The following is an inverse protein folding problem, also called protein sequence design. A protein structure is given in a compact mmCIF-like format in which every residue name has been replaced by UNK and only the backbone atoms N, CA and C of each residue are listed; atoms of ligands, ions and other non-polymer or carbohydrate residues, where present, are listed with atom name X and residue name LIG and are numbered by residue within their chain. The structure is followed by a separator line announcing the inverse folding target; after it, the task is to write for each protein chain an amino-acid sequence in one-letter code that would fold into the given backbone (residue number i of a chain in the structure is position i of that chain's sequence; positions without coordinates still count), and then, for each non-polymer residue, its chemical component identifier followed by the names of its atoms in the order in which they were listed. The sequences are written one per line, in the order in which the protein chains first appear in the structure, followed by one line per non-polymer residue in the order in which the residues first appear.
data_IF_057168728216
#
_entry.id   IF_057168728216
#
_cell.length_a   1.000
_cell.length_b   1.000
_cell.length_c   1.000
_cell.angle_alpha   90.00
_cell.angle_beta   90.00
_cell.angle_gamma   90.00
#
_symmetry.space_group_name_H-M   'P 1'
#
loop_
_entity.id
_entity.type
_entity.pdbx_description
1 polymer ?
#
# COMPACT_ATOMS: atom_id res chain seq x y z
N UNK A 1 8.93 8.94 -11.69
CA UNK A 1 9.93 9.93 -10.64
C UNK A 1 11.46 10.34 -11.35
N UNK A 2 12.40 11.26 -10.64
CA UNK A 2 13.63 11.06 -10.64
C UNK A 2 14.62 9.72 -10.89
N UNK A 3 15.29 10.30 -12.28
CA UNK A 3 16.51 9.07 -12.55
C UNK A 3 16.99 8.46 -11.84
N UNK A 4 17.46 8.66 -10.59
CA UNK A 4 18.35 8.21 -9.63
C UNK A 4 17.74 7.66 -8.56
N UNK A 5 15.85 7.55 -8.45
CA UNK A 5 15.24 6.75 -7.81
C UNK A 5 14.20 5.60 -8.61
N UNK A 6 15.12 5.43 -9.94
CA UNK A 6 14.46 4.83 -10.68
C UNK A 6 15.26 3.28 -10.67
N UNK A 7 15.96 3.19 -9.99
CA UNK A 7 16.75 1.49 -9.58
C UNK A 7 15.83 1.06 -8.79
N UNK A 8 15.47 -0.33 -8.60
CA UNK A 8 14.52 -1.08 -8.19
C UNK A 8 14.46 -1.06 -6.69
N UNK A 9 15.93 -1.12 -6.05
CA UNK A 9 15.94 -0.82 -4.52
C UNK A 9 15.00 0.82 -4.12
N UNK A 10 15.59 1.55 -4.88
CA UNK A 10 15.63 2.55 -4.62
C UNK A 10 13.50 3.08 -4.77
N UNK A 11 13.29 2.88 -6.05
CA UNK A 11 12.07 2.28 -6.66
C UNK A 11 11.25 1.44 -5.42
N UNK A 12 11.43 0.43 -4.65
CA UNK A 12 10.85 0.00 -3.71
C UNK A 12 10.37 0.67 -2.49
N UNK A 13 11.35 1.52 -2.00
CA UNK A 13 11.27 2.14 -1.23
C UNK A 13 10.42 3.80 -1.39
N UNK A 14 10.31 4.21 -2.68
CA UNK A 14 9.32 5.06 -2.84
C UNK A 14 8.14 4.50 -3.28
N UNK A 15 7.62 3.20 -3.96
CA UNK A 15 6.56 2.47 -3.33
C UNK A 15 6.08 2.01 -2.42
N UNK A 16 6.65 1.54 -1.09
CA UNK A 16 6.26 1.95 0.17
C UNK A 16 5.97 3.00 0.98
N UNK A 17 6.44 4.01 0.57
CA UNK A 17 6.25 5.91 0.84
C UNK A 17 4.86 6.08 0.58
N UNK A 18 4.75 5.58 -1.02
CA UNK A 18 3.68 6.40 -2.05
C UNK A 18 2.35 5.00 -1.06
N UNK A 19 2.29 3.89 -0.54
CA UNK A 19 1.16 2.96 0.08
C UNK A 19 1.22 3.63 1.51
N UNK A 20 1.92 3.94 2.61
CA UNK A 20 1.91 4.36 3.41
C UNK A 20 0.91 5.74 3.74
N UNK A 21 1.32 7.07 2.05
CA UNK A 21 0.67 8.53 2.19
C UNK A 21 -0.91 8.13 1.82
N UNK A 22 -0.77 6.77 0.80
CA UNK A 22 -2.11 6.48 0.33
C UNK A 22 -2.81 6.16 1.24
N UNK A 23 -2.36 5.50 1.72
CA UNK A 23 -3.22 4.99 3.51
C UNK A 23 -3.47 5.66 4.12
N UNK A 24 -2.36 6.41 4.86
CA UNK A 24 -2.82 7.75 5.80
C UNK A 24 -4.04 8.75 5.75
N UNK A 25 -4.09 9.29 3.91
CA UNK A 25 -4.48 9.48 3.04
C UNK A 25 -6.51 8.85 3.29
N UNK A 26 -6.42 7.94 3.04
CA UNK A 26 -7.57 7.09 3.04
C UNK A 26 -8.16 6.77 4.88
N UNK A 27 -6.87 6.99 5.46
CA UNK A 27 -7.54 6.98 7.38
C UNK A 27 -8.12 8.25 7.51
N UNK A 28 -7.26 9.17 7.22
CA UNK A 28 -8.31 10.75 7.37
C UNK A 28 -10.03 10.61 6.32
N UNK A 29 -9.68 10.02 5.58
CA UNK A 29 -11.41 10.17 5.32
C UNK A 29 -12.19 8.91 5.62
N UNK A 30 -11.63 8.65 6.91
CA UNK A 30 -12.79 7.28 7.71
C UNK A 30 -13.08 6.21 6.83
N UNK A 31 -11.91 6.01 5.59
CA UNK A 31 -12.47 4.85 4.78
C UNK A 31 -11.25 3.41 5.27
N UNK A 32 -11.79 2.22 4.68
CA UNK A 32 -11.36 0.79 4.46
C UNK A 32 -11.10 0.49 2.85
N UNK A 33 -10.12 -0.15 2.39
CA UNK A 33 -10.21 -0.61 1.48
C UNK A 33 -10.05 -2.45 1.33
N UNK A 34 -10.77 -2.98 0.62
CA UNK A 34 -10.58 -4.33 0.42
C UNK A 34 -10.02 -4.76 -0.78
N UNK A 35 -9.39 -3.90 -1.57
CA UNK A 35 -8.37 -4.56 -2.60
C UNK A 35 -7.16 -2.93 -2.81
N UNK A 36 -5.80 -3.33 -3.16
CA UNK A 36 -4.53 -3.19 -3.82
C UNK A 36 -4.21 -3.03 -5.37
N UNK A 37 -3.75 -2.20 -5.75
CA UNK A 37 -3.31 -2.43 -6.95
C UNK A 37 -1.73 -1.76 -7.09
N UNK A 38 -0.90 -2.21 -8.02
CA UNK A 38 0.57 -1.85 -8.12
C UNK A 38 0.24 -2.05 -9.55
N UNK A 39 0.90 -0.45 -10.17
CA UNK A 39 0.69 -0.62 -11.57
C UNK A 39 2.90 0.43 -11.35
N UNK A 40 3.48 -0.47 -12.40
CA UNK A 40 4.96 -0.55 -12.29
C UNK A 40 4.81 -0.13 -14.02
N UNK A 41 5.55 0.92 -14.18
CA UNK A 41 6.48 0.81 -15.80
C UNK A 41 7.34 1.34 -15.72
N UNK A 42 8.10 0.47 -16.37
CA UNK A 42 9.56 0.71 -16.87
C UNK A 42 10.07 1.42 -18.43
N UNK A 43 10.99 1.63 -18.14
CA UNK A 43 11.70 2.45 -19.22
C UNK A 43 11.62 2.15 -20.35
N UNK A 44 11.26 0.43 -20.74
CA UNK A 44 11.90 0.17 -22.17
C UNK A 44 10.18 -0.33 -22.55
N UNK A 45 9.00 0.21 -22.09
CA UNK A 45 7.77 0.56 -22.46
C UNK A 45 7.16 -0.63 -21.76
N UNK A 46 7.09 -1.67 -21.60
CA UNK A 46 6.78 -3.11 -20.38
C UNK A 46 6.46 -2.14 -18.98
N UNK A 47 5.07 -3.00 -18.99
CA UNK A 47 4.53 -2.10 -17.85
C UNK A 47 3.87 -3.65 -17.19
N UNK A 48 3.89 -3.30 -15.89
CA UNK A 48 3.52 -4.65 -15.13
C UNK A 48 1.98 -3.88 -13.98
N UNK A 49 1.19 -4.67 -14.10
CA UNK A 49 -0.30 -4.14 -13.14
C UNK A 49 -0.32 -5.56 -12.60
N UNK A 50 -0.66 -5.38 -11.56
CA UNK A 50 -1.13 -6.33 -10.26
C UNK A 50 -2.08 -5.50 -9.21
N UNK A 51 -3.28 -6.38 -8.62
CA UNK A 51 -3.98 -6.27 -7.73
C UNK A 51 -4.27 -7.41 -7.03
N UNK A 52 -4.62 -7.54 -5.57
CA UNK A 52 -4.45 -8.35 -4.83
C UNK A 52 -6.24 -7.90 -3.92
N UNK A 53 -6.79 -8.70 -3.52
CA UNK A 53 -7.95 -8.74 -2.63
C UNK A 53 -7.35 -8.88 -1.48
N UNK A 54 -7.88 -7.93 -0.46
CA UNK A 54 -7.81 -8.26 1.50
C UNK A 54 -8.82 -8.06 2.10
N UNK A 55 -8.98 -8.54 3.57
CA UNK A 55 -10.10 -7.73 3.89
C UNK A 55 -10.12 -6.30 4.28
N UNK A 56 -11.65 -5.88 4.67
CA UNK A 56 -12.20 -4.29 4.91
C UNK A 56 -10.93 -4.37 5.77
N UNK A 57 -9.52 -2.93 5.43
CA UNK A 57 -8.49 -2.70 6.46
C UNK A 57 -8.43 -1.29 6.07
N UNK A 58 -7.56 -0.91 7.19
CA UNK A 58 -7.03 0.57 6.84
C UNK A 58 -5.55 0.75 7.42
N UNK A 59 -5.07 -0.25 7.31
CA UNK A 59 -3.75 -0.37 8.02
C UNK A 59 -2.68 -0.27 7.50
N UNK A 60 -1.60 0.17 7.79
CA UNK A 60 -0.37 0.34 6.69
C UNK A 60 0.09 -1.09 6.70
N UNK A 61 0.51 -1.58 7.94
CA UNK A 61 0.89 -3.41 8.03
C UNK A 61 0.62 -4.28 6.76
N UNK A 62 -1.07 -4.37 6.52
CA UNK A 62 -1.70 -5.31 5.73
C UNK A 62 -1.25 -4.75 4.53
N UNK A 63 -1.63 -3.43 4.05
CA UNK A 63 -0.82 -2.47 2.70
C UNK A 63 0.58 -3.05 2.03
N UNK A 64 1.29 -2.38 3.15
CA UNK A 64 2.87 -2.87 2.75
C UNK A 64 2.97 -4.36 2.85
N UNK A 65 2.39 -5.18 3.36
CA UNK A 65 2.40 -6.83 3.35
C UNK A 65 2.08 -7.19 1.78
N UNK A 66 0.82 -6.72 1.32
CA UNK A 66 0.28 -7.12 0.00
C UNK A 66 1.21 -5.89 -1.09
N UNK A 67 1.80 -5.23 -0.77
CA UNK A 67 2.98 -4.37 -1.58
C UNK A 67 4.17 -5.28 -1.94
N UNK A 68 4.41 -5.82 -1.08
CA UNK A 68 5.80 -6.89 -0.89
C UNK A 68 5.21 -7.89 -1.56
N UNK A 69 4.50 -8.56 -1.31
CA UNK A 69 4.04 -9.86 -2.40
C UNK A 69 3.56 -9.07 -3.90
N UNK A 70 3.48 -7.89 -4.61
CA UNK A 70 3.41 -7.79 -5.75
C UNK A 70 4.10 -7.20 -6.45
N UNK A 71 5.44 -6.59 -5.54
CA UNK A 71 6.48 -6.15 -5.35
C UNK A 71 7.41 -7.46 -5.86
N UNK A 72 7.44 -8.50 -5.34
CA UNK A 72 8.47 -9.79 -5.20
C UNK A 72 8.07 -10.33 -6.46
N UNK A 73 6.88 -10.61 -7.24
CA UNK A 73 6.27 -11.11 -8.43
C UNK A 73 6.75 -10.09 -9.37
N UNK A 74 6.85 -8.87 -9.59
CA UNK A 74 7.06 -8.20 -10.51
C UNK A 74 8.64 -8.56 -10.82
N UNK A 75 9.35 -8.21 -9.41
CA UNK A 75 11.00 -8.21 -9.65
C UNK A 75 11.55 -9.20 -10.41
N UNK A 76 10.98 -10.53 -10.02
CA UNK A 76 11.01 -11.43 -10.96
C UNK A 76 11.17 -11.45 -12.67
N UNK A 77 10.30 -11.14 -13.06
CA UNK A 77 9.54 -10.61 -14.48
C UNK A 77 10.71 -9.42 -14.69
N UNK A 78 10.74 -8.22 -14.47
CA UNK A 78 11.86 -6.98 -15.12
C UNK A 78 13.00 -7.42 -14.67
N UNK A 79 13.80 -8.37 -13.57
CA UNK A 79 15.08 -8.10 -13.43
C UNK A 79 15.96 -6.86 -13.25
N UNK A 80 16.73 -6.21 -13.63
CA UNK A 80 17.71 -4.78 -13.31
C UNK A 80 16.81 -3.65 -13.78
N UNK A 81 15.63 -4.09 -14.83
CA UNK A 81 15.36 -3.08 -15.70
C UNK A 81 14.64 -1.77 -14.66
N UNK A 82 15.29 -0.35 -15.33
CA UNK A 82 14.67 0.85 -14.71
C UNK A 82 13.22 1.26 -14.69
N UNK A 83 12.94 1.61 -13.48
CA UNK A 83 10.93 1.83 -13.62
C UNK A 83 11.35 2.94 -13.50
N UNK A 84 10.41 3.99 -14.57
CA UNK A 84 9.80 5.24 -14.62
C UNK A 84 9.13 5.48 -13.91
N UNK A 85 7.88 4.93 -13.20
CA UNK A 85 6.81 5.25 -13.14
C UNK A 85 6.34 4.48 -11.63
N UNK A 86 5.67 4.70 -10.99
CA UNK A 86 5.38 3.62 -9.66
C UNK A 86 4.11 4.08 -9.90
N UNK A 87 2.38 3.75 -9.45
CA UNK A 87 1.46 3.94 -8.81
C UNK A 87 1.15 3.14 -7.92
N UNK A 88 0.24 3.37 -6.97
CA UNK A 88 -0.33 2.66 -6.11
C UNK A 88 -1.97 2.98 -5.95
N UNK A 89 -2.91 1.81 -5.89
CA UNK A 89 -4.37 2.23 -6.00
C UNK A 89 -5.15 1.61 -4.85
N UNK A 90 -5.86 2.10 -3.80
CA UNK A 90 -6.79 1.55 -3.60
C UNK A 90 -8.47 1.15 -3.88
N UNK A 91 -8.90 0.20 -3.92
CA UNK A 91 -10.37 0.24 -4.15
C UNK A 91 -11.34 -0.54 -3.60
N UNK A 92 -12.14 -0.71 -4.07
CA UNK A 92 -13.50 -0.82 -3.05
C UNK A 92 -13.22 -0.25 -1.95
N UNK A 93 -13.67 1.16 -1.88
CA UNK A 93 -13.13 1.33 -0.75
C UNK A 93 -14.99 1.65 0.06
N UNK A 94 -14.63 1.70 0.76
CA UNK A 94 -16.17 2.09 1.94
C UNK A 94 -15.92 2.54 3.30
N UNK A 95 -17.27 3.27 3.94
CA UNK A 95 -16.99 4.11 5.30
C UNK A 95 -16.75 2.71 6.18
N UNK A 96 -15.49 3.59 6.88
CA UNK A 96 -15.37 2.71 8.14
C UNK A 96 -16.21 2.87 9.15
N UNK A 97 -17.14 1.43 9.14
CA UNK A 97 -18.73 1.71 10.11
C UNK A 97 -18.34 2.26 11.02
N UNK A 98 -18.85 3.43 11.36
CA UNK A 98 -18.93 4.14 12.63
C UNK A 98 -18.94 3.38 13.92
N UNK A 99 -18.30 2.78 14.85
CA UNK A 99 -18.17 2.52 15.64
C UNK A 99 -19.47 1.33 16.10
N UNK A 100 -20.28 1.04 15.80
CA UNK A 100 -21.63 -0.04 15.89
C UNK A 100 -21.17 -1.05 15.40
N UNK A 101 -20.01 -1.95 14.68
CA UNK A 101 -20.32 -2.60 14.87
C UNK A 101 -19.30 -3.99 16.29
N UNK A 102 -19.39 -3.51 17.31
CA UNK A 102 -18.94 -4.67 17.80
C UNK A 102 -19.22 -6.04 17.61
N UNK A 103 -17.31 -6.01 16.85
CA UNK A 103 -16.95 -7.58 16.49
C UNK A 103 -17.18 -7.93 17.96
N UNK A 104 -18.00 -8.86 18.06
CA UNK A 104 -17.58 -9.84 19.31
C UNK A 104 -16.42 -10.76 19.60
N UNK A 105 -15.31 -10.36 19.10
CA UNK A 105 -14.50 -10.85 19.05
C UNK A 105 -13.46 -10.02 18.23
N UNK A 106 -13.03 -8.68 19.74
CA UNK A 106 -11.69 -8.23 18.90
C UNK A 106 -10.99 -8.82 18.92
N UNK A 107 -10.09 -9.27 17.70
CA UNK A 107 -9.14 -9.41 17.42
C UNK A 107 -7.79 -8.34 17.93
N UNK A 108 -6.97 -9.04 19.09
CA UNK A 108 -6.29 -7.63 19.58
C UNK A 108 -5.11 -7.50 18.89
N UNK A 109 -4.65 -8.37 18.03
CA UNK A 109 -4.06 -8.52 16.96
C UNK A 109 -4.17 -6.91 15.78
N UNK A 110 -5.92 -7.05 15.41
CA UNK A 110 -5.79 -5.87 14.55
C UNK A 110 -5.78 -4.70 14.86
N UNK A 111 -6.22 -4.47 16.68
CA UNK A 111 -6.28 -3.07 17.48
C UNK A 111 -4.68 -2.59 17.36
N UNK A 112 -3.55 -3.76 17.42
CA UNK A 112 -2.62 -3.38 17.51
C UNK A 112 -1.75 -3.26 16.25
N UNK A 113 -2.19 -3.94 15.50
CA UNK A 113 -1.87 -2.86 13.89
C UNK A 113 -2.48 -1.54 13.42
N UNK A 114 -3.62 -1.53 13.94
CA UNK A 114 -3.78 0.06 14.09
C UNK A 114 -3.33 1.01 14.68
N UNK A 115 -2.99 0.74 15.63
CA UNK A 115 -2.06 1.83 17.10
C UNK A 115 -0.95 1.91 16.20
N UNK A 116 -0.57 0.80 15.58
CA UNK A 116 1.15 0.92 14.73
C UNK A 116 1.12 2.00 13.83
N UNK A 117 -0.02 1.94 12.91
CA UNK A 117 -0.35 3.17 11.53
C UNK A 117 -0.71 4.31 11.75
N UNK A 118 -1.11 4.28 12.59
CA UNK A 118 -1.56 5.79 13.62
C UNK A 118 -0.46 6.40 14.24
N UNK A 119 0.67 5.63 14.47
CA UNK A 119 1.97 6.37 14.66
C UNK A 119 2.91 6.24 13.69
N UNK A 120 2.77 5.26 12.80
CA UNK A 120 3.09 5.61 11.43
C UNK A 120 3.02 6.78 10.47
N UNK A 121 1.44 7.26 10.91
CA UNK A 121 1.21 8.70 10.24
C UNK A 121 1.28 9.58 11.03
N UNK A 122 1.63 9.89 12.11
CA UNK A 122 2.28 10.90 12.95
C UNK A 122 4.29 11.08 12.08
N UNK A 123 4.76 10.18 12.25
CA UNK A 123 5.87 10.26 11.62
C UNK A 123 5.72 10.84 10.42
N UNK A 124 5.04 10.20 9.64
CA UNK A 124 5.02 11.11 8.06
C UNK A 124 4.41 12.52 7.93
N UNK A 125 3.60 12.86 8.72
CA UNK A 125 3.49 14.44 8.36
C UNK A 125 4.21 15.30 8.99
N UNK A 126 5.86 15.39 9.33
CA UNK A 126 6.90 15.87 8.97
C UNK A 126 7.61 15.80 7.74
#
# INVERSE_FOLDING_TARGET
MPPELRHPNEARAVGRRLVSKAASRMRRMELVASRMGLFISLEETEVFEQHLACDRVDDNLTFLALFQKMWDEIIKFSGSAKMKKISVTFSKLERSASQQQCELFSDDSREKRKKISQTLDSINQK
#
